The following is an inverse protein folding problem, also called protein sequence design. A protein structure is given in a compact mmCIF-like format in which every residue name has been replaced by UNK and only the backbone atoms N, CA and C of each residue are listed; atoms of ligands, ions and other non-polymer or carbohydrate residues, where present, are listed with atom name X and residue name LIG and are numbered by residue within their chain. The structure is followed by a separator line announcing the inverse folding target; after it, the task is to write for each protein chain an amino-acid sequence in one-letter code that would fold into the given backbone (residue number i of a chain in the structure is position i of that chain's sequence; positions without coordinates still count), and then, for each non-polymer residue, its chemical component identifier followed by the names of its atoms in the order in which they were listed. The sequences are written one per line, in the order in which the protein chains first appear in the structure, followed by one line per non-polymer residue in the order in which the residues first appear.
data_IF_914935000882
#
_entry.id   IF_914935000882
#
_cell.length_a   1.000
_cell.length_b   1.000
_cell.length_c   1.000
_cell.angle_alpha   90.00
_cell.angle_beta   90.00
_cell.angle_gamma   90.00
#
_symmetry.space_group_name_H-M   'P 1'
#
loop_
_entity.id
_entity.type
_entity.pdbx_description
1 polymer ?
#
# COMPACT_ATOMS: atom_id res chain seq x y z
N UNK A 1 -14.52 7.78 0.17
CA UNK A 1 -13.67 6.57 0.76
C UNK A 1 -12.71 6.92 0.99
N UNK A 2 -12.28 6.61 2.36
CA UNK A 2 -10.88 6.46 3.22
C UNK A 2 -10.22 5.53 2.54
N UNK A 3 -8.46 5.50 3.01
CA UNK A 3 -7.46 4.39 2.80
C UNK A 3 -7.85 3.29 3.22
N UNK A 4 -8.77 3.73 4.48
CA UNK A 4 -9.00 2.26 4.83
C UNK A 4 -9.74 1.02 4.18
N UNK A 5 -10.97 1.95 3.65
CA UNK A 5 -11.76 1.45 2.97
C UNK A 5 -11.02 0.48 1.37
N UNK A 6 -10.10 1.48 0.76
CA UNK A 6 -9.71 0.95 -0.77
C UNK A 6 -8.25 -0.24 0.35
N UNK A 7 -7.62 -0.28 1.30
CA UNK A 7 -7.09 -1.53 1.61
C UNK A 7 -8.00 -2.30 1.84
N UNK A 8 -9.27 -2.53 2.68
CA UNK A 8 -10.13 -3.73 3.21
C UNK A 8 -10.63 -4.31 1.89
N UNK A 9 -10.72 -3.28 0.29
CA UNK A 9 -11.37 -3.53 -0.66
C UNK A 9 -10.52 -4.36 -1.84
N UNK A 10 -9.16 -3.80 -1.28
CA UNK A 10 -8.42 -4.50 -2.08
C UNK A 10 -7.87 -5.72 -1.61
N UNK A 11 -7.83 -5.93 -0.32
CA UNK A 11 -7.48 -7.09 0.27
C UNK A 11 -8.41 -8.07 0.18
N UNK A 12 -9.74 -7.76 -0.07
CA UNK A 12 -10.78 -8.33 -0.27
C UNK A 12 -10.98 -9.37 -1.25
N UNK A 13 -10.60 -8.20 -2.23
CA UNK A 13 -10.58 -9.16 -3.95
C UNK A 13 -9.12 -9.94 -4.14
N UNK A 14 -8.36 -9.85 -3.25
CA UNK A 14 -7.33 -10.70 -2.81
C UNK A 14 -7.42 -12.17 -2.13
N UNK A 15 -8.39 -12.18 -1.88
CA UNK A 15 -8.79 -13.49 -0.72
C UNK A 15 -7.97 -13.07 0.68
N UNK A 16 -7.74 -11.79 1.02
CA UNK A 16 -6.62 -11.95 2.36
C UNK A 16 -7.95 -11.78 3.55
N UNK A 17 -7.50 -12.51 4.08
CA UNK A 17 -8.50 -12.85 5.76
C UNK A 17 -8.40 -11.66 6.04
N UNK A 18 -9.91 -11.35 6.54
CA UNK A 18 -10.01 -10.27 7.37
C UNK A 18 -9.42 -9.45 8.50
N UNK A 19 -8.92 -10.21 9.14
CA UNK A 19 -8.21 -10.31 10.20
C UNK A 19 -6.63 -9.57 9.85
N UNK A 20 -5.99 -10.69 9.14
CA UNK A 20 -4.55 -10.08 8.38
C UNK A 20 -4.32 -8.78 7.91
N UNK A 21 -5.47 -8.57 7.19
CA UNK A 21 -5.94 -7.18 6.32
C UNK A 21 -5.60 -6.18 7.35
N UNK A 22 -6.98 -5.91 8.20
CA UNK A 22 -6.89 -4.67 9.67
C UNK A 22 -5.79 -5.02 10.29
N UNK A 23 -4.91 -6.33 11.02
CA UNK A 23 -3.97 -5.46 11.15
C UNK A 23 -2.50 -4.94 10.57
N UNK A 24 -2.74 -5.43 9.28
CA UNK A 24 -1.89 -4.79 8.04
C UNK A 24 -1.82 -3.73 7.98
N UNK A 25 -3.24 -3.04 8.08
CA UNK A 25 -3.64 -1.26 7.75
C UNK A 25 -3.35 -1.12 8.70
N UNK A 26 -2.96 -1.43 10.23
CA UNK A 26 -2.86 -0.72 11.63
C UNK A 26 -1.58 -0.19 11.63
N UNK A 27 -0.43 -1.62 10.96
CA UNK A 27 0.39 -1.37 10.78
C UNK A 27 1.32 -0.31 10.13
N UNK A 28 0.92 -0.68 8.51
CA UNK A 28 1.25 0.50 7.51
C UNK A 28 0.90 1.72 8.07
N UNK A 29 -0.65 2.23 8.73
CA UNK A 29 -1.04 3.76 9.50
C UNK A 29 -0.09 3.81 10.66
N UNK A 30 0.46 3.38 11.25
CA UNK A 30 1.11 3.75 12.46
C UNK A 30 2.68 4.02 11.99
N UNK A 31 3.08 3.30 10.78
CA UNK A 31 4.18 3.36 9.64
C UNK A 31 4.41 5.32 9.44
N UNK A 32 3.15 5.45 8.44
CA UNK A 32 2.96 6.72 8.15
C UNK A 32 2.83 7.62 8.93
N UNK A 33 1.89 7.37 10.25
CA UNK A 33 1.89 8.31 11.42
C UNK A 33 3.25 8.61 12.02
N UNK A 34 4.23 7.59 11.76
CA UNK A 34 5.63 7.92 12.72
C UNK A 34 6.01 9.10 12.81
N UNK A 35 6.66 9.64 13.91
CA UNK A 35 7.42 10.82 13.78
C UNK A 35 8.65 11.03 12.81
N UNK A 36 8.52 12.43 12.61
CA UNK A 36 9.82 12.80 11.21
C UNK A 36 9.28 12.90 10.19
N UNK A 37 7.96 12.45 9.93
CA UNK A 37 7.34 12.38 8.34
C UNK A 37 6.54 14.07 8.09
N UNK A 38 7.23 14.47 7.51
CA UNK A 38 6.32 16.15 7.15
C UNK A 38 5.96 15.55 5.47
N UNK A 39 6.79 15.18 4.59
CA UNK A 39 6.41 15.33 3.23
C UNK A 39 5.64 13.51 2.99
N UNK A 40 6.34 12.42 3.88
CA UNK A 40 5.90 11.34 3.06
C UNK A 40 4.36 10.95 4.11
N UNK A 41 3.53 11.89 4.50
CA UNK A 41 2.33 11.48 5.53
C UNK A 41 0.97 10.78 4.71
N UNK A 42 0.01 10.54 5.20
CA UNK A 42 -1.22 10.11 4.81
C UNK A 42 -1.68 10.83 3.43
N UNK A 43 -1.24 11.97 3.61
CA UNK A 43 -1.26 13.38 2.38
C UNK A 43 -1.22 12.59 1.22
N UNK A 44 -0.14 12.40 0.93
CA UNK A 44 1.00 11.69 0.01
C UNK A 44 0.15 10.48 -0.83
N UNK A 45 0.29 9.72 0.35
CA UNK A 45 -0.89 8.41 -0.08
C UNK A 45 -1.90 8.85 -1.21
N UNK A 46 -2.86 9.97 -0.40
CA UNK A 46 -4.27 10.46 -0.97
C UNK A 46 -3.84 10.75 -2.27
N UNK A 47 -2.78 12.00 -2.37
CA UNK A 47 -2.44 12.06 -3.96
C UNK A 47 -2.03 11.12 -4.88
N UNK A 48 -1.34 10.26 -4.40
CA UNK A 48 -1.27 9.08 -5.35
C UNK A 48 -2.13 8.03 -5.73
N UNK A 49 -3.11 8.01 -4.67
CA UNK A 49 -4.62 7.50 -5.25
C UNK A 49 -5.64 8.23 -6.21
N UNK A 50 -5.43 9.58 -5.65
CA UNK A 50 -6.11 10.51 -6.76
C UNK A 50 -5.45 10.94 -8.19
N UNK A 51 -4.07 10.59 -8.27
CA UNK A 51 -3.61 10.07 -9.40
C UNK A 51 -4.17 9.00 -9.88
N UNK A 52 -4.12 7.94 -9.56
CA UNK A 52 -4.31 6.71 -10.00
C UNK A 52 -5.54 6.66 -10.56
N UNK A 53 -6.77 7.19 -9.52
CA UNK A 53 -7.84 7.09 -9.78
C UNK A 53 -8.37 7.83 -11.14
N UNK A 54 -7.74 9.11 -11.53
CA UNK A 54 -7.72 9.96 -12.62
C UNK A 54 -6.78 9.16 -13.94
N UNK A 55 -5.20 8.73 -13.94
CA UNK A 55 -5.47 7.85 -15.06
C UNK A 55 -6.34 6.83 -15.33
N UNK A 56 -6.79 6.30 -14.25
CA UNK A 56 -7.56 4.83 -14.66
C UNK A 56 -9.16 5.59 -15.23
N UNK A 57 -9.49 6.64 -14.84
CA UNK A 57 -10.32 7.06 -15.99
C UNK A 57 -10.10 7.43 -17.09
N UNK A 58 -8.94 7.75 -17.29
CA UNK A 58 -8.96 8.16 -18.75
C UNK A 58 -8.29 6.83 -19.47
N UNK A 59 -7.91 6.54 -19.33
CA UNK A 59 -7.27 5.08 -20.04
C UNK A 59 -7.66 3.58 -19.80
N UNK A 60 -8.58 4.02 -19.23
CA UNK A 60 -9.82 2.49 -19.19
C UNK A 60 -9.22 1.78 -17.71
N UNK A 61 -10.01 0.63 -17.29
CA UNK A 61 -9.43 -0.46 -16.35
C UNK A 61 -8.49 -1.46 -16.36
N UNK A 62 -8.27 -1.75 -18.06
CA UNK A 62 -7.84 -2.82 -18.91
C UNK A 62 -6.34 -2.78 -18.96
N UNK A 63 -5.53 -1.59 -18.77
CA UNK A 63 -4.08 -1.26 -19.08
C UNK A 63 -3.64 -1.73 -17.92
N UNK A 64 -3.93 -1.82 -16.42
CA UNK A 64 -3.55 -1.70 -15.29
C UNK A 64 -4.38 -2.48 -14.44
N UNK A 65 -3.04 -3.92 -13.59
CA UNK A 65 -3.68 -4.31 -12.29
C UNK A 65 -4.16 -3.01 -11.36
N UNK A 66 -5.05 -2.41 -10.62
CA UNK A 66 -5.43 -1.89 -10.00
C UNK A 66 -5.22 -2.56 -8.54
N UNK A 67 -5.50 -3.57 -8.01
CA UNK A 67 -4.84 -4.14 -7.06
C UNK A 67 -3.29 -4.12 -6.26
N UNK A 68 -2.48 -4.73 -7.58
CA UNK A 68 -1.26 -4.69 -7.78
C UNK A 68 -0.71 -2.94 -7.24
N UNK A 69 -1.09 -2.09 -8.10
CA UNK A 69 -1.22 -0.47 -8.00
C UNK A 69 -1.17 0.31 -6.80
N UNK A 70 -2.43 -0.33 -6.10
CA UNK A 70 -2.57 0.45 -5.03
C UNK A 70 -2.01 -0.51 -3.65
N UNK A 71 -1.41 -2.02 -4.13
CA UNK A 71 -0.37 -2.65 -3.20
C UNK A 71 1.26 -1.73 -3.20
N UNK A 72 1.42 -1.51 -4.35
CA UNK A 72 2.81 -0.98 -4.65
C UNK A 72 2.75 0.50 -3.84
N UNK A 73 1.18 1.44 -3.71
CA UNK A 73 1.32 2.65 -3.66
C UNK A 73 1.19 2.66 -2.09
N UNK A 74 0.55 1.38 -0.96
CA UNK A 74 0.67 1.38 -0.07
C UNK A 74 2.03 1.01 0.88
N UNK A 75 2.87 0.19 -0.24
CA UNK A 75 4.47 -0.01 0.55
C UNK A 75 5.28 0.53 -0.06
N UNK A 76 5.79 1.48 -1.13
CA UNK A 76 6.34 1.96 -1.89
C UNK A 76 7.10 3.26 -0.96
N UNK A 77 6.95 3.11 0.16
CA UNK A 77 7.17 4.26 1.03
C UNK A 77 6.91 4.04 2.59
N UNK A 78 6.62 2.85 3.03
CA UNK A 78 5.95 2.37 4.09
C UNK A 78 7.18 2.80 5.28
N UNK A 79 8.39 2.31 4.49
CA UNK A 79 9.49 2.77 5.85
C UNK A 79 10.33 3.57 5.38
N UNK A 80 10.70 4.82 6.07
CA UNK A 80 11.39 6.09 5.73
C UNK A 80 11.88 6.11 7.07
N UNK A 81 13.16 6.20 6.79
CA UNK A 81 14.20 6.86 7.80
C UNK A 81 14.86 7.98 6.72
N UNK A 82 15.27 9.43 6.66
CA UNK A 82 15.99 10.39 6.12
C UNK A 82 17.25 10.17 6.07
N UNK A 83 17.88 9.21 6.95
CA UNK A 83 19.03 9.18 7.00
C UNK A 83 19.78 8.10 6.17
N UNK A 84 18.80 6.96 6.30
CA UNK A 84 18.48 5.18 5.46
C UNK A 84 18.77 5.51 3.87
N UNK A 85 19.62 5.39 3.15
CA UNK A 85 19.53 4.47 1.67
C UNK A 85 19.00 3.29 1.36
N UNK A 86 18.29 2.54 2.54
CA UNK A 86 17.80 1.36 2.47
C UNK A 86 16.39 1.59 2.28
N UNK A 87 15.33 2.92 2.25
CA UNK A 87 13.83 2.45 2.52
C UNK A 87 13.24 2.20 1.42
N UNK A 88 13.32 1.97 0.15
CA UNK A 88 13.10 1.17 -0.80
C UNK A 88 12.63 -0.14 -0.61
N UNK A 89 14.32 -0.78 -0.34
CA UNK A 89 14.74 -2.15 -0.19
C UNK A 89 14.13 -2.76 1.12
N UNK A 90 13.64 -1.87 2.59
CA UNK A 90 12.96 -2.27 3.20
C UNK A 90 11.33 -1.88 3.57
N UNK A 91 11.34 -1.11 2.87
CA UNK A 91 9.65 -0.94 2.06
C UNK A 91 8.99 -2.48 1.37
N UNK A 92 10.45 -2.54 0.13
CA UNK A 92 10.14 -4.17 -0.12
C UNK A 92 10.24 -5.32 0.91
N UNK A 93 11.11 -5.45 1.47
CA UNK A 93 11.08 -6.45 2.82
C UNK A 93 9.53 -6.07 3.73
N UNK A 94 9.10 -5.38 3.84
CA UNK A 94 7.71 -5.17 4.66
C UNK A 94 6.70 -5.57 3.86
N UNK A 95 6.82 -5.75 2.10
CA UNK A 95 5.91 -6.12 1.60
C UNK A 95 5.39 -7.74 1.50
N UNK A 96 6.71 -8.18 1.72
CA UNK A 96 7.06 -9.39 1.53
C UNK A 96 6.84 -10.19 2.53
N UNK A 97 6.56 -9.47 3.59
CA UNK A 97 6.23 -9.78 5.07
C UNK A 97 4.69 -10.11 5.01
N UNK A 98 4.33 -9.09 4.30
CA UNK A 98 2.71 -9.00 3.98
C UNK A 98 2.39 -10.09 3.03
N UNK A 99 2.95 -10.31 1.82
CA UNK A 99 2.38 -11.77 1.48
C UNK A 99 2.21 -12.89 1.42
N UNK A 100 3.28 -13.52 2.92
CA UNK A 100 3.55 -14.38 3.86
C UNK A 100 2.53 -14.43 4.15
N UNK A 101 1.95 -13.33 5.50
CA UNK A 101 1.09 -13.52 6.17
C UNK A 101 -0.50 -13.37 5.43
N UNK A 102 -0.02 -12.75 4.41
CA UNK A 102 -1.82 -13.00 3.67
C UNK A 102 -1.70 -14.43 2.73
N UNK A 103 -0.98 -15.60 3.03
CA UNK A 103 -1.38 -16.24 2.49
C UNK A 103 -1.41 -16.84 0.88
N UNK A 104 -0.38 -16.41 0.56
CA UNK A 104 0.05 -16.89 -1.05
C UNK A 104 -0.67 -15.94 -2.00
N UNK A 105 -2.23 -15.52 -1.58
CA UNK A 105 -2.56 -14.78 -2.34
C UNK A 105 -2.35 -13.60 -3.05
N UNK A 106 -0.88 -13.19 -2.56
CA UNK A 106 -0.28 -12.20 -3.30
C UNK A 106 0.83 -12.65 -3.81
N UNK A 107 1.09 -13.44 -4.88
CA UNK A 107 2.48 -13.37 -5.66
C UNK A 107 2.26 -12.39 -6.18
N UNK A 108 3.61 -12.00 -6.40
CA UNK A 108 4.17 -11.02 -7.50
C UNK A 108 4.54 -11.70 -8.57
N UNK A 109 3.51 -12.49 -9.77
CA UNK A 109 4.26 -13.34 -11.00
C UNK A 109 5.43 -12.44 -11.84
#
# INVERSE_FOLDING_TARGET
GGLAARWMGVCGGLGVERRVSVDWYRRLWGLYCGRGRFYHTLEHLRCMFAFLDAVGKKHGATVLRPDLLALAVFFHDAVYDPTAGTNEEDSACLFRDFCRDAGGGVSPS
#
